data_IF_063411591363
#
_entry.id   IF_063411591363
#
_cell.length_a   1.000
_cell.length_b   1.000
_cell.length_c   1.000
_cell.angle_alpha   90.00
_cell.angle_beta   90.00
_cell.angle_gamma   90.00
#
_symmetry.space_group_name_H-M   'P 1'
#
loop_
_entity.id
_entity.type
_entity.pdbx_description
1 polymer ?
#
# COMPACT_ATOMS: atom_id res chain seq x y z
N UNK A 1 -19.77 57.92 6.88
CA UNK A 1 -18.46 58.48 6.34
C UNK A 1 -18.08 57.52 5.39
N UNK A 2 -18.64 56.96 3.99
CA UNK A 2 -17.93 57.78 2.86
C UNK A 2 -16.22 56.85 3.13
N UNK A 3 -16.45 55.74 2.14
CA UNK A 3 -16.65 55.86 0.88
C UNK A 3 -16.13 54.06 0.11
N UNK A 4 -17.41 53.58 -0.85
CA UNK A 4 -17.11 53.25 -1.76
C UNK A 4 -16.14 53.82 -2.18
N UNK A 5 -15.70 52.36 -3.61
CA UNK A 5 -14.64 52.35 -5.14
C UNK A 5 -14.11 51.58 -5.32
N UNK A 6 -14.04 50.12 -5.80
CA UNK A 6 -13.76 49.88 -6.52
C UNK A 6 -13.85 48.10 -7.27
N UNK A 7 -15.13 47.77 -7.28
CA UNK A 7 -15.23 46.87 -8.42
C UNK A 7 -14.84 47.27 -9.74
N UNK A 8 -13.91 46.75 -10.61
CA UNK A 8 -13.59 46.99 -12.22
C UNK A 8 -14.03 46.63 -12.72
N UNK A 9 -15.06 47.70 -13.54
CA UNK A 9 -15.38 47.67 -15.11
C UNK A 9 -15.52 46.66 -15.76
N UNK A 10 -16.05 45.98 -15.40
CA UNK A 10 -16.11 45.16 -17.32
C UNK A 10 -17.90 45.03 -17.41
N UNK A 11 -18.66 45.59 -16.41
CA UNK A 11 -19.96 45.78 -16.97
C UNK A 11 -20.14 47.23 -17.23
N UNK A 12 -20.89 47.50 -18.67
CA UNK A 12 -20.99 48.67 -19.40
C UNK A 12 -20.66 49.11 -20.45
N UNK A 13 -19.78 47.81 -21.49
CA UNK A 13 -19.55 48.44 -22.53
C UNK A 13 -20.32 47.59 -23.51
N UNK A 14 -21.92 47.80 -23.94
CA UNK A 14 -22.22 46.59 -24.70
C UNK A 14 -23.67 47.57 -24.65
N UNK A 15 -24.37 48.38 -24.58
CA UNK A 15 -25.10 49.24 -24.80
C UNK A 15 -24.95 50.41 -26.11
N UNK A 16 -24.21 49.78 -27.23
CA UNK A 16 -24.28 50.55 -28.40
C UNK A 16 -24.18 50.12 -29.44
N UNK A 17 -24.43 49.30 -30.05
CA UNK A 17 -24.87 48.73 -31.63
C UNK A 17 -26.52 47.77 -31.22
N UNK A 18 -27.73 48.36 -32.06
CA UNK A 18 -28.53 47.56 -32.22
C UNK A 18 -28.32 45.99 -33.07
N UNK A 19 -29.53 45.10 -32.47
CA UNK A 19 -29.95 44.08 -32.96
C UNK A 19 -28.66 42.66 -32.79
N UNK A 20 -28.20 42.76 -31.82
CA UNK A 20 -27.11 41.27 -31.05
C UNK A 20 -27.50 41.12 -29.46
N UNK A 21 -28.77 41.62 -28.81
CA UNK A 21 -29.21 41.48 -27.62
C UNK A 21 -29.31 39.85 -27.51
N UNK A 22 -29.81 38.90 -28.30
CA UNK A 22 -29.82 37.15 -27.94
C UNK A 22 -28.50 36.52 -28.11
N UNK A 23 -27.39 37.25 -28.72
CA UNK A 23 -26.05 36.44 -28.47
C UNK A 23 -25.36 36.72 -27.05
N UNK A 24 -25.80 37.47 -26.57
CA UNK A 24 -24.39 38.12 -25.32
C UNK A 24 -25.82 37.21 -24.22
N UNK A 25 -26.61 36.94 -24.39
CA UNK A 25 -27.88 36.35 -23.08
C UNK A 25 -27.61 35.13 -23.51
N UNK A 26 -27.44 34.32 -24.93
CA UNK A 26 -27.16 32.95 -24.98
C UNK A 26 -25.48 32.29 -24.31
N UNK A 27 -24.48 33.32 -24.64
CA UNK A 27 -23.00 33.22 -24.45
C UNK A 27 -23.35 33.32 -22.78
N UNK A 28 -24.07 34.10 -22.33
CA UNK A 28 -23.91 34.46 -20.59
C UNK A 28 -24.63 33.14 -20.13
N UNK A 29 -25.35 32.54 -20.43
CA UNK A 29 -26.38 31.45 -20.24
C UNK A 29 -25.24 30.12 -20.16
N UNK A 30 -24.87 29.78 -22.00
CA UNK A 30 -24.02 29.08 -22.19
C UNK A 30 -22.40 29.30 -20.84
N UNK A 31 -22.12 29.95 -20.60
CA UNK A 31 -20.81 30.11 -19.30
C UNK A 31 -21.39 29.37 -18.39
N UNK A 32 -22.88 29.91 -17.63
CA UNK A 32 -23.15 29.84 -16.56
C UNK A 32 -23.89 28.33 -16.63
N UNK A 33 -24.68 27.95 -17.12
CA UNK A 33 -24.81 26.16 -17.46
C UNK A 33 -24.13 25.65 -17.22
N UNK A 34 -22.73 25.35 -17.48
CA UNK A 34 -21.94 24.36 -16.70
C UNK A 34 -21.73 24.37 -15.40
N UNK A 35 -21.18 25.81 -14.74
CA UNK A 35 -20.92 26.25 -13.48
C UNK A 35 -22.26 25.79 -12.42
N UNK A 36 -23.42 26.22 -13.11
CA UNK A 36 -24.45 25.47 -12.42
C UNK A 36 -25.42 24.04 -12.14
N UNK A 37 -24.93 23.69 -13.12
CA UNK A 37 -25.14 22.17 -13.66
C UNK A 37 -23.95 21.23 -12.65
N UNK A 38 -22.81 21.67 -12.89
CA UNK A 38 -21.80 21.44 -11.27
C UNK A 38 -21.77 21.82 -10.30
N UNK A 39 -22.88 22.92 -9.57
CA UNK A 39 -23.26 22.96 -8.14
C UNK A 39 -24.20 22.05 -8.24
N UNK A 40 -25.14 22.07 -8.91
CA UNK A 40 -26.49 21.29 -8.81
C UNK A 40 -26.11 19.89 -8.58
N UNK A 41 -25.33 19.03 -9.29
CA UNK A 41 -24.47 17.94 -9.39
C UNK A 41 -24.08 17.52 -8.18
N UNK A 42 -23.09 18.71 -7.30
CA UNK A 42 -22.20 18.61 -6.03
C UNK A 42 -23.28 19.15 -5.03
N UNK A 43 -24.50 18.67 -5.62
CA UNK A 43 -25.57 18.90 -4.05
C UNK A 43 -26.55 17.65 -4.33
N UNK A 44 -26.31 16.67 -5.39
CA UNK A 44 -26.86 15.59 -4.72
C UNK A 44 -25.52 14.24 -4.11
N UNK A 45 -27.01 13.74 -3.29
CA UNK A 45 -25.85 12.80 -1.82
C UNK A 45 -25.58 11.49 -2.80
N UNK A 46 -25.74 11.51 -3.84
CA UNK A 46 -25.63 10.20 -4.72
C UNK A 46 -24.38 10.51 -5.04
N UNK A 47 -23.94 11.94 -5.81
CA UNK A 47 -22.50 12.56 -6.18
C UNK A 47 -21.43 12.58 -5.06
N UNK A 48 -21.92 12.45 -3.52
CA UNK A 48 -20.70 12.48 -2.90
C UNK A 48 -20.30 10.77 -2.74
N UNK A 49 -21.36 10.24 -2.68
CA UNK A 49 -21.14 8.38 -1.80
C UNK A 49 -20.28 8.23 -3.33
N UNK A 50 -20.59 8.70 -4.33
CA UNK A 50 -20.09 8.24 -5.99
C UNK A 50 -18.55 8.43 -5.55
N UNK A 51 -18.01 9.30 -5.17
CA UNK A 51 -16.54 10.54 -5.02
C UNK A 51 -16.10 9.82 -3.89
N UNK A 52 -16.43 9.48 -2.71
CA UNK A 52 -16.25 8.65 -1.59
C UNK A 52 -15.93 7.09 -2.57
N UNK A 53 -16.73 6.84 -3.27
CA UNK A 53 -16.43 4.99 -3.32
C UNK A 53 -15.11 5.54 -4.45
N UNK A 54 -15.32 6.15 -5.28
CA UNK A 54 -14.14 6.71 -6.47
C UNK A 54 -13.02 6.78 -5.73
N UNK A 55 -12.85 7.64 -4.98
CA UNK A 55 -11.94 7.77 -3.86
C UNK A 55 -11.36 6.53 -3.45
N UNK A 56 -11.82 5.56 -2.90
CA UNK A 56 -11.82 4.48 -1.81
C UNK A 56 -10.67 3.11 -3.15
N UNK A 57 -11.82 3.23 -4.02
CA UNK A 57 -11.23 2.28 -5.46
C UNK A 57 -10.21 2.45 -5.76
N UNK A 58 -9.35 4.41 -5.52
CA UNK A 58 -8.29 4.74 -6.51
C UNK A 58 -7.23 4.28 -4.97
N UNK A 59 -7.68 4.41 -3.69
CA UNK A 59 -6.43 4.35 -2.83
C UNK A 59 -6.58 2.56 -2.42
N UNK A 60 -6.95 1.88 -2.77
CA UNK A 60 -7.02 0.17 -2.59
C UNK A 60 -6.32 -0.12 -3.76
N UNK A 61 -6.14 0.33 -5.17
CA UNK A 61 -5.57 0.05 -6.54
C UNK A 61 -4.35 0.40 -5.82
N UNK A 62 -4.09 1.62 -5.59
CA UNK A 62 -2.88 2.44 -5.07
C UNK A 62 -1.85 1.35 -3.67
N UNK A 63 -2.71 1.21 -2.71
CA UNK A 63 -2.34 -0.23 -1.84
C UNK A 63 -1.16 -1.31 -2.57
N UNK A 64 -2.77 -1.46 -3.30
CA UNK A 64 -1.90 -3.04 -4.09
C UNK A 64 -0.64 -2.60 -4.64
N UNK A 65 -0.72 -1.73 -5.35
CA UNK A 65 0.24 -1.49 -6.55
C UNK A 65 1.72 -0.96 -5.70
N UNK A 66 1.55 -0.54 -4.52
CA UNK A 66 2.65 -0.85 -3.64
C UNK A 66 3.23 -1.59 -3.41
N UNK A 67 2.57 -2.46 -2.30
CA UNK A 67 2.64 -3.98 -2.07
C UNK A 67 3.14 -4.52 -2.87
N UNK A 68 2.79 -4.34 -4.00
CA UNK A 68 3.18 -5.66 -5.47
C UNK A 68 4.76 -4.75 -5.84
N UNK A 69 4.83 -4.14 -6.24
CA UNK A 69 6.47 -2.95 -6.53
C UNK A 69 7.29 -3.23 -4.99
N UNK A 70 6.62 -3.55 -3.98
CA UNK A 70 7.40 -3.48 -2.60
C UNK A 70 8.33 -5.07 -2.98
N UNK A 71 7.68 -5.64 -3.17
CA UNK A 71 7.46 -7.20 -3.15
C UNK A 71 8.43 -7.55 -4.62
N UNK A 72 7.90 -7.15 -5.68
CA UNK A 72 9.01 -6.94 -6.66
C UNK A 72 10.29 -6.70 -6.57
N UNK A 73 10.22 -5.15 -5.82
CA UNK A 73 11.89 -4.66 -6.20
C UNK A 73 12.36 -5.87 -4.83
N UNK A 74 12.04 -6.34 -3.99
CA UNK A 74 12.89 -6.85 -2.95
C UNK A 74 13.01 -8.62 -3.74
N UNK A 75 12.37 -9.17 -4.83
CA UNK A 75 12.66 -9.90 -5.54
C UNK A 75 11.63 -11.36 -4.92
N UNK A 76 10.95 -10.61 -4.55
CA UNK A 76 9.66 -11.73 -3.85
C UNK A 76 8.70 -12.49 -4.93
N UNK A 77 8.46 -13.15 -5.13
CA UNK A 77 7.07 -14.26 -5.40
C UNK A 77 5.88 -13.53 -5.03
N UNK A 78 5.18 -12.72 -5.88
CA UNK A 78 3.57 -12.24 -5.33
C UNK A 78 2.58 -13.09 -5.20
N UNK A 79 2.61 -13.94 -5.83
CA UNK A 79 1.03 -15.10 -5.42
C UNK A 79 0.33 -15.25 -4.48
N UNK A 80 1.31 -15.36 -3.29
CA UNK A 80 0.70 -15.33 -1.96
C UNK A 80 0.30 -13.84 -1.89
N UNK A 81 0.79 -12.93 -2.08
CA UNK A 81 0.42 -11.80 -1.94
C UNK A 81 -0.92 -11.62 -2.76
N UNK A 82 -1.17 -12.11 -4.03
CA UNK A 82 -2.46 -12.38 -4.82
C UNK A 82 -3.37 -13.10 -4.05
N UNK A 83 -3.26 -13.93 -3.39
CA UNK A 83 -4.05 -15.20 -2.98
C UNK A 83 -4.60 -14.09 -1.72
N UNK A 84 -3.85 -13.95 -0.66
CA UNK A 84 -3.89 -13.17 0.52
C UNK A 84 -5.05 -11.98 0.03
N UNK A 85 -4.37 -11.22 -0.86
CA UNK A 85 -5.29 -10.13 -1.26
C UNK A 85 -6.81 -10.79 -1.91
N UNK A 86 -7.27 -11.44 -2.59
CA UNK A 86 -8.30 -11.83 -2.72
C UNK A 86 -9.33 -12.20 -1.81
N UNK A 87 -8.77 -13.33 -0.08
CA UNK A 87 -9.18 -13.62 0.62
C UNK A 87 -9.71 -11.85 1.15
N UNK A 88 -8.88 -11.45 1.67
CA UNK A 88 -9.05 -10.11 2.36
C UNK A 88 -10.43 -9.19 1.46
N UNK A 89 -10.63 -9.66 0.24
CA UNK A 89 -11.53 -9.17 -0.45
C UNK A 89 -13.21 -9.73 -0.25
N UNK A 90 -12.84 -11.05 -0.46
CA UNK A 90 -13.98 -11.84 -0.04
C UNK A 90 -14.41 -11.54 1.63
N UNK A 91 -13.54 -11.42 2.46
CA UNK A 91 -13.88 -10.74 3.99
C UNK A 91 -14.59 -9.50 3.64
N UNK A 92 -14.19 -8.87 3.05
CA UNK A 92 -14.92 -7.17 2.96
C UNK A 92 -16.26 -7.47 2.48
N UNK A 93 -16.71 -8.19 1.47
CA UNK A 93 -17.73 -8.24 0.57
C UNK A 93 -18.46 -9.47 1.37
N UNK A 94 -18.38 -9.85 2.39
CA UNK A 94 -18.90 -10.74 2.92
C UNK A 94 -19.68 -10.27 4.64
N UNK A 95 -18.44 -9.76 5.16
CA UNK A 95 -18.59 -8.76 6.45
C UNK A 95 -17.31 -7.76 6.80
N UNK A 96 -17.91 -6.72 6.09
CA UNK A 96 -17.26 -5.13 6.37
C UNK A 96 -17.26 -4.69 7.78
N UNK A 97 -17.53 -5.36 8.82
CA UNK A 97 -17.05 -4.62 9.98
C UNK A 97 -15.91 -5.92 10.57
N UNK A 98 -16.08 -7.07 10.57
CA UNK A 98 -14.82 -7.83 10.55
C UNK A 98 -13.87 -7.70 9.82
N UNK A 99 -13.86 -6.85 8.48
CA UNK A 99 -12.50 -6.72 7.97
C UNK A 99 -12.00 -5.27 8.83
N UNK A 100 -12.93 -4.78 8.74
CA UNK A 100 -12.33 -3.50 9.98
C UNK A 100 -11.92 -3.60 11.14
N UNK A 101 -12.48 -4.49 12.29
CA UNK A 101 -11.92 -4.84 13.36
C UNK A 101 -10.88 -5.54 13.55
N UNK A 102 -10.43 -6.75 12.57
CA UNK A 102 -9.43 -7.43 12.09
C UNK A 102 -8.22 -6.70 11.30
N UNK A 103 -8.44 -5.24 10.86
CA UNK A 103 -7.55 -4.40 10.01
C UNK A 103 -6.90 -5.40 9.38
N UNK A 104 -7.77 -5.78 8.44
CA UNK A 104 -6.73 -7.06 7.47
C UNK A 104 -5.45 -6.29 6.16
N UNK A 105 -6.22 -5.09 6.20
CA UNK A 105 -5.52 -4.15 5.22
C UNK A 105 -4.03 -3.99 5.95
N UNK A 106 -4.16 -3.62 7.15
CA UNK A 106 -2.53 -3.72 7.71
C UNK A 106 -1.99 -5.15 8.17
N UNK A 107 -2.65 -6.20 8.25
CA UNK A 107 -2.24 -7.57 7.79
C UNK A 107 -1.14 -8.00 6.39
N UNK A 108 -2.12 -7.07 5.71
CA UNK A 108 -2.03 -7.50 4.02
C UNK A 108 -0.23 -6.51 3.97
N UNK A 109 -0.18 -5.49 4.78
CA UNK A 109 1.33 -4.76 4.82
C UNK A 109 2.01 -5.26 5.50
N UNK A 110 1.57 -5.80 6.53
CA UNK A 110 3.02 -6.51 7.74
C UNK A 110 3.54 -7.53 6.98
N UNK A 111 2.25 -8.50 6.21
CA UNK A 111 2.93 -9.66 5.56
C UNK A 111 4.01 -9.13 4.52
N UNK A 112 4.08 -8.19 3.74
CA UNK A 112 4.86 -7.38 2.93
C UNK A 112 6.13 -7.22 3.67
N UNK A 113 6.23 -6.43 4.66
CA UNK A 113 7.09 -6.09 5.76
C UNK A 113 8.32 -7.20 5.93
N UNK A 114 7.57 -8.63 6.91
CA UNK A 114 7.72 -9.92 6.40
C UNK A 114 8.51 -10.56 5.60
N UNK A 115 7.98 -10.40 4.41
CA UNK A 115 7.99 -11.17 2.83
C UNK A 115 9.43 -10.68 2.55
N UNK A 116 9.78 -8.94 2.57
CA UNK A 116 10.60 -8.29 2.17
C UNK A 116 11.85 -8.51 3.10
N UNK A 117 11.76 -8.45 4.50
CA UNK A 117 12.67 -8.79 5.64
C UNK A 117 12.91 -10.29 5.65
N UNK A 118 12.48 -11.64 5.18
CA UNK A 118 13.40 -12.75 4.99
C UNK A 118 14.14 -12.83 3.82
N UNK A 119 13.34 -12.45 2.68
CA UNK A 119 14.19 -12.12 1.64
C UNK A 119 15.81 -11.28 1.45
N UNK A 120 15.90 -10.38 2.51
CA UNK A 120 16.83 -9.85 2.76
C UNK A 120 17.86 -10.62 3.79
N UNK A 121 17.64 -11.41 4.74
CA UNK A 121 18.16 -12.36 5.51
C UNK A 121 18.31 -13.77 4.70
N UNK A 122 17.67 -14.01 3.95
CA UNK A 122 17.87 -15.47 2.70
C UNK A 122 18.91 -14.50 2.52
N UNK A 123 19.54 -13.80 1.27
CA UNK A 123 20.53 -13.25 0.48
C UNK A 123 21.72 -12.91 1.50
N UNK A 124 21.69 -12.82 2.74
CA UNK A 124 22.64 -12.24 3.53
C UNK A 124 23.35 -14.00 3.80
N UNK A 125 22.02 -15.03 3.81
CA UNK A 125 22.47 -15.90 4.36
C UNK A 125 23.44 -17.20 3.03
N UNK A 126 22.83 -16.74 2.21
CA UNK A 126 23.19 -17.26 0.79
C UNK A 126 25.20 -16.75 0.13
N UNK A 127 25.12 -15.60 0.91
CA UNK A 127 26.14 -14.96 0.56
C UNK A 127 27.71 -15.23 1.44
N UNK A 128 27.38 -15.92 2.79
CA UNK A 128 28.00 -16.29 3.70
C UNK A 128 28.86 -17.62 3.99
N UNK A 129 28.06 -18.62 2.98
CA UNK A 129 29.06 -19.71 2.44
C UNK A 129 29.42 -20.46 4.12
N UNK A 130 28.83 -20.77 4.91
CA UNK A 130 28.76 -21.59 6.57
C UNK A 130 30.07 -22.74 6.26
N UNK A 131 29.82 -23.48 5.63
CA UNK A 131 30.62 -24.37 5.85
C UNK A 131 31.61 -24.38 4.84
N UNK A 132 32.45 -23.10 4.32
CA UNK A 132 33.52 -23.02 4.01
C UNK A 132 34.29 -22.06 5.35
N UNK A 133 33.58 -21.16 6.02
CA UNK A 133 33.65 -20.83 7.33
C UNK A 133 34.01 -21.52 8.27
N UNK A 134 33.50 -22.82 8.48
CA UNK A 134 33.53 -24.02 9.41
C UNK A 134 34.90 -24.28 9.31
N UNK A 135 35.29 -24.60 7.51
CA UNK A 135 36.51 -25.22 7.12
C UNK A 135 37.70 -24.33 7.49
N UNK A 136 37.44 -23.14 7.06
CA UNK A 136 38.71 -22.14 7.24
C UNK A 136 39.21 -21.99 8.75
N UNK A 137 37.90 -21.88 9.55
CA UNK A 137 38.40 -22.00 11.05
C UNK A 137 39.40 -23.17 11.42
N UNK A 138 38.45 -24.36 10.65
CA UNK A 138 39.24 -25.43 11.63
C UNK A 138 41.10 -25.66 10.70
N UNK A 139 41.24 -25.06 9.72
CA UNK A 139 42.51 -24.97 9.12
C UNK A 139 43.90 -23.90 9.72
N UNK A 140 42.98 -23.11 10.51
CA UNK A 140 43.61 -22.03 10.93
C UNK A 140 43.53 -22.17 12.79
N UNK A 141 43.02 -23.37 13.05
CA UNK A 141 43.07 -23.24 14.54
C UNK A 141 44.18 -23.32 15.61
N UNK A 142 44.80 -24.14 15.24
CA UNK A 142 46.56 -24.68 15.81
C UNK A 142 47.63 -23.49 15.40
N UNK A 143 46.92 -22.51 14.04
CA UNK A 143 48.45 -21.70 14.45
C UNK A 143 48.30 -20.56 14.90
N UNK A 144 48.91 -20.06 15.92
CA UNK A 144 49.05 -19.12 17.33
C UNK A 144 48.99 -17.47 16.26
N UNK A 145 49.81 -17.72 15.19
CA UNK A 145 50.12 -16.34 14.22
C UNK A 145 48.67 -16.00 13.65
N UNK A 146 47.49 -17.04 13.21
CA UNK A 146 46.31 -16.49 12.66
C UNK A 146 45.10 -16.35 13.74
N UNK A 147 45.58 -16.41 14.87
CA UNK A 147 44.65 -16.00 16.23
C UNK A 147 43.17 -14.88 15.52
N UNK A 148 43.82 -13.98 15.37
CA UNK A 148 42.90 -12.94 15.11
C UNK A 148 42.04 -12.88 14.01
N UNK A 149 42.83 -13.88 12.89
CA UNK A 149 41.80 -14.18 11.68
C UNK A 149 40.64 -15.58 11.98
N UNK A 150 40.99 -16.44 13.04
CA UNK A 150 39.84 -16.98 13.70
C UNK A 150 38.51 -16.36 13.90
N UNK A 151 39.42 -15.59 14.89
CA UNK A 151 38.47 -14.27 15.91
C UNK A 151 37.53 -13.87 14.82
N UNK A 152 37.59 -13.58 13.56
CA UNK A 152 36.98 -13.11 12.30
C UNK A 152 36.14 -13.77 11.89
N UNK A 153 36.60 -14.89 11.63
CA UNK A 153 35.62 -16.06 11.27
C UNK A 153 35.01 -17.02 12.02
N UNK A 154 35.04 -16.83 13.58
CA UNK A 154 33.98 -17.09 14.55
C UNK A 154 33.06 -16.24 14.51
N UNK A 155 33.34 -14.46 14.48
CA UNK A 155 32.29 -13.80 14.48
C UNK A 155 31.18 -13.75 13.27
N UNK A 156 31.73 -13.93 11.69
CA UNK A 156 31.07 -14.18 10.96
C UNK A 156 29.92 -15.13 10.74
N UNK A 157 30.76 -16.81 11.42
CA UNK A 157 29.79 -17.72 12.08
C UNK A 157 28.81 -17.59 12.33
N UNK A 158 29.17 -16.71 13.72
CA UNK A 158 27.97 -16.45 14.66
C UNK A 158 26.93 -15.49 13.76
N UNK A 159 26.96 -14.45 12.95
CA UNK A 159 26.92 -13.56 12.87
C UNK A 159 25.65 -14.33 11.87
N UNK A 160 25.92 -15.18 10.84
CA UNK A 160 25.71 -16.22 9.89
C UNK A 160 24.30 -16.58 10.66
N UNK A 161 24.56 -17.68 12.01
CA UNK A 161 23.76 -18.48 12.26
C UNK A 161 22.87 -17.10 13.34
N UNK A 162 22.64 -16.21 13.41
CA UNK A 162 21.96 -15.01 14.08
C UNK A 162 21.08 -14.84 13.11
N UNK A 163 21.18 -15.00 11.54
CA UNK A 163 20.77 -14.31 10.49
C UNK A 163 19.57 -15.87 9.81
N UNK A 164 20.23 -16.62 9.78
CA UNK A 164 19.02 -18.25 10.14
C UNK A 164 18.44 -18.05 10.95
N UNK A 165 18.60 -17.61 12.31
CA UNK A 165 17.58 -17.89 13.54
C UNK A 165 16.62 -16.81 13.17
N UNK A 166 16.93 -15.67 12.77
CA UNK A 166 15.72 -14.58 12.44
C UNK A 166 15.20 -14.69 11.17
N UNK A 167 15.43 -15.34 10.00
CA UNK A 167 14.90 -15.91 9.08
C UNK A 167 14.23 -17.21 9.24
N UNK A 168 13.96 -18.21 9.93
CA UNK A 168 13.07 -19.06 11.01
C UNK A 168 12.35 -18.45 11.40
N UNK A 169 11.97 -17.47 12.61
CA UNK A 169 11.59 -16.92 13.07
C UNK A 169 10.35 -15.81 12.54
N UNK A 170 11.08 -15.04 11.35
CA UNK A 170 10.15 -14.52 10.03
C UNK A 170 9.45 -15.11 9.38
N UNK A 171 9.85 -16.61 8.57
CA UNK A 171 9.41 -17.39 8.31
C UNK A 171 8.04 -18.28 8.83
N UNK A 172 8.10 -18.69 10.49
CA UNK A 172 7.06 -18.82 11.25
C UNK A 172 5.93 -17.85 10.94
N UNK A 173 6.24 -16.89 11.21
CA UNK A 173 5.67 -15.39 11.33
C UNK A 173 4.91 -15.07 9.71
N UNK A 174 5.29 -15.33 9.14
CA UNK A 174 4.63 -15.09 7.59
C UNK A 174 3.50 -16.08 7.55
N UNK A 175 4.08 -17.17 7.93
CA UNK A 175 2.71 -18.28 7.63
C UNK A 175 1.82 -18.34 8.65
N UNK A 176 1.92 -17.83 9.90
CA UNK A 176 1.29 -17.63 10.97
C UNK A 176 0.21 -16.36 10.64
N UNK A 177 0.29 -15.34 9.53
CA UNK A 177 -0.34 -14.47 9.33
C UNK A 177 -1.06 -14.81 7.51
N UNK A 178 -0.41 -15.65 6.99
CA UNK A 178 -1.46 -16.25 5.99
C UNK A 178 -2.46 -17.12 6.65
N UNK A 179 -2.06 -18.33 7.96
CA UNK A 179 -3.45 -19.05 8.46
C UNK A 179 -4.11 -18.20 9.32
N UNK A 180 -4.07 -17.26 9.44
CA UNK A 180 -4.83 -15.97 10.42
C UNK A 180 -5.91 -15.65 9.20
N UNK A 181 -5.70 -15.03 8.16
CA UNK A 181 -6.27 -14.49 6.48
C UNK A 181 -7.22 -15.93 6.40
N UNK A 182 -6.75 -16.65 6.28
CA UNK A 182 -7.24 -17.66 6.17
C UNK A 182 -8.16 -17.85 7.10
N UNK A 183 -8.54 -18.51 8.45
CA UNK A 183 -9.17 -18.71 9.48
C UNK A 183 -10.00 -18.08 9.20
N UNK A 184 -9.68 -16.17 9.10
CA UNK A 184 -10.91 -15.43 8.87
C UNK A 184 -11.38 -15.04 7.92
N UNK A 185 -11.25 -16.16 6.67
CA UNK A 185 -12.17 -15.86 5.56
C UNK A 185 -12.82 -16.64 5.67
N UNK A 186 -12.64 -18.37 5.93
CA UNK A 186 -13.42 -19.33 6.43
C UNK A 186 -14.81 -18.71 7.77
N UNK A 187 -14.34 -18.19 8.67
CA UNK A 187 -15.23 -17.48 9.29
C UNK A 187 -16.16 -16.85 8.76
N UNK A 188 -15.19 -15.76 8.41
CA UNK A 188 -16.78 -14.94 7.06
C UNK A 188 -17.44 -15.19 6.00
N UNK A 189 -17.04 -16.59 6.21
CA UNK A 189 -18.19 -17.38 4.26
C UNK A 189 -18.97 -18.54 5.17
N UNK A 190 -19.11 -18.49 6.59
CA UNK A 190 -20.33 -19.24 7.65
C UNK A 190 -20.99 -18.46 8.21
N UNK A 191 -21.78 -17.96 7.77
CA UNK A 191 -22.52 -16.95 8.78
C UNK A 191 -23.17 -18.19 9.55
N UNK A 192 -23.20 -17.52 10.95
CA UNK A 192 -24.19 -18.71 12.20
C UNK A 192 -25.08 -18.74 11.63
N UNK A 193 -25.47 -20.03 11.43
CA UNK A 193 -26.57 -20.78 11.57
C UNK A 193 -27.82 -20.34 12.05
N UNK A 194 -28.59 -20.02 12.16
CA UNK A 194 -29.63 -20.13 13.93
C UNK A 194 -29.79 -20.80 14.47
#
# INVERSE_FOLDING_TARGET
MRSLLMVPIILVIGIALGGQISLVWTLGAALLAPVVFHAATLGRPGYRRWLEDRRRHELERGNRQRRQHTLESAGVLTDTLVELTALVQAVELNDEVAAARYELDGLLDHYVEVAVALKRYERLIAANGRDELVTDIMLYQDDPSAAARVRILEHRLRCHDQCVTAAKKLRAQSDAIIELLRLIAQRSAMPELP
#
